data_IF_778394597322
#
_entry.id   IF_778394597322
#
_cell.length_a   1.000
_cell.length_b   1.000
_cell.length_c   1.000
_cell.angle_alpha   90.00
_cell.angle_beta   90.00
_cell.angle_gamma   90.00
#
_symmetry.space_group_name_H-M   'P 1'
#
loop_
_entity.id
_entity.type
_entity.pdbx_description
1 polymer ?
#
# COMPACT_ATOMS: atom_id res chain seq x y z
N UNK A 1 64.50 -24.19 1.34
CA UNK A 1 63.80 -23.05 1.26
C UNK A 1 62.41 -23.27 1.50
N UNK A 2 61.73 -23.24 2.42
CA UNK A 2 60.39 -23.74 2.14
C UNK A 2 59.34 -22.00 2.30
N UNK A 3 58.80 -21.84 1.15
CA UNK A 3 57.92 -21.20 0.53
C UNK A 3 56.84 -21.21 1.58
N UNK A 4 56.59 -19.80 2.32
CA UNK A 4 55.68 -19.26 3.63
C UNK A 4 54.56 -19.01 2.50
N UNK A 5 53.33 -19.79 2.53
CA UNK A 5 52.33 -19.82 1.70
C UNK A 5 51.18 -18.34 2.95
N UNK A 6 51.66 -17.57 1.95
CA UNK A 6 50.84 -16.66 2.93
C UNK A 6 49.14 -16.28 2.66
N UNK A 7 48.69 -16.65 4.25
CA UNK A 7 47.40 -17.23 4.31
C UNK A 7 46.39 -15.80 4.27
N UNK A 8 45.70 -15.57 3.01
CA UNK A 8 45.08 -14.83 2.08
C UNK A 8 43.97 -15.00 3.97
N UNK A 9 44.02 -13.65 4.46
CA UNK A 9 43.18 -13.30 5.64
C UNK A 9 40.96 -13.54 4.85
N UNK A 10 40.70 -13.97 5.59
CA UNK A 10 39.15 -13.74 4.72
C UNK A 10 38.95 -12.58 4.53
N UNK A 11 38.40 -12.07 3.72
CA UNK A 11 37.76 -10.67 2.83
C UNK A 11 36.97 -9.90 4.34
N UNK A 12 37.30 -9.10 4.62
CA UNK A 12 36.68 -7.94 5.67
C UNK A 12 35.65 -7.06 4.68
N UNK A 13 34.52 -7.32 5.12
CA UNK A 13 33.61 -6.18 4.78
C UNK A 13 33.83 -4.80 5.42
N UNK A 14 34.13 -3.84 4.96
CA UNK A 14 33.96 -2.22 6.12
C UNK A 14 32.06 -1.43 5.92
N UNK A 15 31.72 -1.63 6.85
CA UNK A 15 30.21 -1.14 6.98
C UNK A 15 30.35 -0.09 7.73
N UNK A 16 29.06 0.98 7.59
CA UNK A 16 29.25 2.46 8.15
C UNK A 16 28.70 1.98 9.82
N UNK A 17 29.13 2.23 10.57
CA UNK A 17 28.30 1.99 11.97
C UNK A 17 27.25 2.97 12.43
N UNK A 18 27.16 4.33 12.48
CA UNK A 18 25.82 5.06 12.56
C UNK A 18 24.37 4.33 11.87
N UNK A 19 24.96 3.65 10.44
CA UNK A 19 24.21 3.34 9.83
C UNK A 19 23.19 1.88 10.52
N UNK A 20 24.60 0.73 10.87
CA UNK A 20 24.39 0.13 11.56
C UNK A 20 23.10 0.31 13.19
N UNK A 21 23.90 1.16 14.01
CA UNK A 21 23.44 1.60 14.99
C UNK A 21 21.70 2.11 14.89
N UNK A 22 21.85 2.42 13.80
CA UNK A 22 20.30 3.42 13.65
C UNK A 22 19.66 1.98 12.86
N UNK A 23 19.85 0.84 12.25
CA UNK A 23 19.41 0.14 11.66
C UNK A 23 18.60 -0.96 12.83
N UNK A 24 19.39 -1.17 13.45
CA UNK A 24 19.13 -2.21 14.53
C UNK A 24 18.21 -1.50 15.48
N UNK A 25 18.44 -0.40 16.51
CA UNK A 25 17.48 0.70 16.94
C UNK A 25 15.77 0.14 15.75
N UNK A 26 16.04 0.85 15.04
CA UNK A 26 14.47 0.55 14.41
C UNK A 26 14.15 -0.74 14.03
N UNK A 27 15.02 -1.64 14.03
CA UNK A 27 14.44 -3.11 14.38
C UNK A 27 13.98 -3.50 15.94
N UNK A 28 14.48 -2.61 16.68
CA UNK A 28 13.96 -2.84 17.94
C UNK A 28 15.00 -4.13 18.61
N UNK A 29 16.13 -3.70 17.68
CA UNK A 29 17.17 -5.25 18.38
C UNK A 29 18.09 -4.52 19.56
N UNK A 30 18.38 -5.10 20.34
CA UNK A 30 20.01 -5.10 21.28
C UNK A 30 20.91 -5.23 20.14
N UNK A 31 22.16 -5.34 20.82
CA UNK A 31 23.26 -5.43 19.97
C UNK A 31 23.18 -6.91 20.20
N UNK A 32 22.88 -7.84 21.51
CA UNK A 32 23.20 -8.63 22.06
C UNK A 32 22.33 -9.46 20.54
N UNK A 33 20.96 -9.24 20.31
CA UNK A 33 19.64 -9.54 19.84
C UNK A 33 19.72 -10.05 18.44
N UNK A 34 20.88 -8.73 18.00
CA UNK A 34 21.18 -8.47 16.78
C UNK A 34 22.52 -9.81 16.25
N UNK A 35 23.13 -9.66 17.14
CA UNK A 35 24.36 -10.65 16.82
C UNK A 35 23.53 -12.23 17.27
N UNK A 36 23.12 -12.33 17.94
CA UNK A 36 22.15 -13.88 17.76
C UNK A 36 21.43 -14.29 16.59
N UNK A 37 20.66 -13.21 16.16
CA UNK A 37 19.86 -13.70 15.27
C UNK A 37 20.94 -13.39 13.50
N UNK A 38 21.45 -12.86 13.29
CA UNK A 38 22.64 -13.15 12.39
C UNK A 38 23.87 -14.35 12.36
N UNK A 39 24.14 -14.83 13.87
CA UNK A 39 24.94 -16.01 14.12
C UNK A 39 23.85 -17.27 14.00
N UNK A 40 22.71 -17.47 14.29
CA UNK A 40 21.83 -18.00 13.60
C UNK A 40 21.46 -18.30 12.59
N UNK A 41 21.15 -17.36 11.64
CA UNK A 41 20.96 -17.22 9.82
C UNK A 41 22.61 -18.11 9.75
N UNK A 42 23.53 -17.35 10.09
CA UNK A 42 25.37 -18.31 9.27
C UNK A 42 25.15 -19.48 9.82
N UNK A 43 24.26 -20.32 10.94
CA UNK A 43 24.66 -21.29 11.55
C UNK A 43 26.08 -21.57 12.09
N UNK A 44 26.16 -20.84 12.75
CA UNK A 44 27.55 -20.35 13.39
C UNK A 44 27.09 -21.16 15.31
N UNK A 45 28.18 -21.69 15.35
CA UNK A 45 27.44 -22.18 17.08
C UNK A 45 27.84 -21.42 17.91
N UNK A 46 26.63 -21.40 18.66
CA UNK A 46 26.02 -20.80 19.76
C UNK A 46 27.27 -20.54 20.86
N UNK A 47 28.15 -19.13 20.61
CA UNK A 47 28.35 -18.59 21.11
C UNK A 47 27.94 -17.89 22.73
N UNK A 48 29.05 -17.90 23.53
CA UNK A 48 28.00 -17.66 25.62
C UNK A 48 27.46 -15.95 24.69
N UNK A 49 26.38 -16.08 25.47
CA UNK A 49 25.61 -14.52 25.47
C UNK A 49 26.72 -13.03 25.60
N UNK A 50 27.78 -13.38 26.64
CA UNK A 50 28.52 -12.38 26.83
C UNK A 50 29.71 -12.35 25.17
N UNK A 51 30.33 -13.09 24.81
CA UNK A 51 30.96 -13.09 23.43
C UNK A 51 29.82 -12.65 22.27
N UNK A 52 28.35 -13.23 22.41
CA UNK A 52 27.82 -11.99 21.06
C UNK A 52 27.46 -10.69 21.19
N UNK A 53 27.18 -10.30 22.79
CA UNK A 53 26.68 -8.93 23.42
C UNK A 53 28.23 -8.36 22.69
N UNK A 54 29.94 -8.60 23.28
CA UNK A 54 30.78 -8.43 22.79
C UNK A 54 31.40 -8.13 21.20
N UNK A 55 30.61 -9.18 20.65
CA UNK A 55 30.66 -9.13 18.91
C UNK A 55 30.02 -8.26 18.42
N UNK A 56 28.92 -7.91 18.63
CA UNK A 56 28.03 -6.63 18.52
C UNK A 56 27.87 -5.46 18.79
N UNK A 57 28.65 -5.26 20.20
CA UNK A 57 29.50 -3.76 20.09
C UNK A 57 30.74 -3.92 19.56
N UNK A 58 31.34 -4.49 19.34
CA UNK A 58 32.16 -4.51 17.87
C UNK A 58 32.01 -4.32 16.35
N UNK A 59 31.31 -4.58 16.27
CA UNK A 59 30.27 -4.12 14.90
C UNK A 59 30.32 -2.78 14.74
N UNK A 60 29.09 -2.22 16.08
CA UNK A 60 28.93 -1.00 15.65
C UNK A 60 30.82 -0.09 16.27
N UNK A 61 31.31 -0.60 17.18
CA UNK A 61 32.45 0.00 17.36
C UNK A 61 33.55 0.37 16.18
N UNK A 62 33.75 -0.63 15.49
CA UNK A 62 35.13 -1.10 14.41
C UNK A 62 34.25 -0.71 12.95
N UNK A 63 33.33 -1.11 12.98
CA UNK A 63 32.86 -1.57 11.40
C UNK A 63 33.25 -2.36 10.46
N UNK A 64 33.80 -3.34 10.87
CA UNK A 64 34.43 -4.16 10.16
C UNK A 64 33.95 -5.70 10.39
N UNK A 65 33.74 -6.66 9.81
CA UNK A 65 33.26 -8.22 9.56
C UNK A 65 33.39 -8.76 8.55
N UNK A 66 33.22 -10.20 8.58
CA UNK A 66 33.18 -10.73 7.17
C UNK A 66 32.07 -10.63 6.38
N UNK A 67 32.51 -11.00 5.09
CA UNK A 67 31.69 -10.72 3.69
C UNK A 67 30.58 -11.23 4.03
N UNK A 68 30.82 -12.74 4.69
CA UNK A 68 29.57 -13.54 4.81
C UNK A 68 28.62 -13.31 5.92
N UNK A 69 29.64 -12.63 7.12
CA UNK A 69 28.34 -11.80 8.12
C UNK A 69 27.62 -10.90 7.49
N UNK A 70 28.61 -9.85 6.88
CA UNK A 70 27.76 -8.61 6.33
C UNK A 70 26.40 -9.11 5.56
N UNK A 71 26.56 -10.26 4.61
CA UNK A 71 25.31 -10.47 3.97
C UNK A 71 23.96 -10.58 5.05
N UNK A 72 24.57 -11.80 5.79
CA UNK A 72 23.59 -12.20 7.20
C UNK A 72 22.60 -10.68 7.65
N UNK A 73 24.25 -10.47 7.96
CA UNK A 73 23.29 -8.81 8.82
C UNK A 73 22.57 -7.94 7.95
N UNK A 74 22.49 -7.82 6.61
CA UNK A 74 21.96 -6.81 5.73
C UNK A 74 20.38 -7.71 5.66
N UNK A 75 20.51 -8.99 5.95
CA UNK A 75 19.24 -9.96 5.94
C UNK A 75 18.31 -9.88 6.97
N UNK A 76 18.95 -9.51 8.25
CA UNK A 76 18.31 -9.49 9.62
C UNK A 76 17.90 -8.32 9.64
N UNK A 77 18.51 -7.02 9.59
CA UNK A 77 18.35 -5.54 9.34
C UNK A 77 17.15 -5.44 7.93
N UNK A 78 16.65 -6.19 7.32
CA UNK A 78 16.18 -5.60 5.97
C UNK A 78 16.58 -4.77 5.11
N UNK A 79 17.88 -4.78 4.99
CA UNK A 79 18.65 -4.39 4.03
C UNK A 79 19.79 -4.64 3.19
N UNK A 80 20.01 -3.90 1.86
CA UNK A 80 21.05 -4.01 1.31
C UNK A 80 22.44 -3.94 1.86
N UNK A 81 23.27 -4.82 1.60
CA UNK A 81 24.59 -4.40 2.17
C UNK A 81 25.71 -3.42 1.77
N UNK A 82 24.92 -2.62 0.33
CA UNK A 82 25.61 -1.49 0.10
C UNK A 82 25.28 -0.13 0.60
N UNK A 83 23.98 -0.18 0.94
CA UNK A 83 23.03 0.77 2.30
C UNK A 83 24.12 0.43 3.66
N UNK A 84 24.41 -0.46 4.22
CA UNK A 84 25.33 -0.80 5.27
C UNK A 84 26.62 -0.73 4.95
N UNK A 85 27.22 -0.78 3.93
CA UNK A 85 28.80 0.31 3.75
C UNK A 85 28.59 1.69 3.99
N UNK A 86 27.14 2.29 3.39
CA UNK A 86 27.26 3.84 3.50
C UNK A 86 27.56 4.26 2.01
N UNK A 87 26.96 2.93 1.26
CA UNK A 87 27.61 3.56 -0.47
C UNK A 87 26.89 4.29 -0.86
N UNK A 88 25.07 4.26 -0.28
CA UNK A 88 24.20 4.89 -0.87
C UNK A 88 23.53 6.02 0.38
N UNK A 89 23.09 7.02 0.84
CA UNK A 89 22.85 8.24 0.74
C UNK A 89 22.22 7.49 2.52
N UNK A 90 22.52 7.58 3.55
CA UNK A 90 21.11 7.24 4.90
C UNK A 90 20.16 7.18 4.68
N UNK A 91 19.55 6.26 5.27
CA UNK A 91 17.88 6.32 5.04
C UNK A 91 18.19 7.05 6.21
N UNK A 92 17.52 8.26 5.63
CA UNK A 92 17.39 9.85 6.26
C UNK A 92 17.08 9.67 7.85
N UNK A 93 17.79 10.26 8.56
CA UNK A 93 16.95 10.08 10.29
C UNK A 93 15.88 11.38 10.30
N UNK A 94 14.82 10.93 10.94
CA UNK A 94 13.75 11.97 10.84
C UNK A 94 14.02 13.41 11.53
N UNK A 95 13.68 14.37 11.10
CA UNK A 95 12.68 14.23 10.22
C UNK A 95 13.45 14.50 8.38
N UNK A 96 13.10 14.34 7.74
CA UNK A 96 13.80 14.71 6.20
C UNK A 96 14.12 16.30 6.14
N UNK A 97 14.99 16.65 5.55
CA UNK A 97 15.22 18.25 5.55
C UNK A 97 13.77 19.00 4.87
N UNK A 98 13.40 19.92 6.05
CA UNK A 98 12.54 20.72 5.58
C UNK A 98 12.68 22.22 6.15
N UNK A 99 12.06 23.15 4.77
CA UNK A 99 12.52 24.54 5.62
C UNK A 99 11.50 25.37 5.87
N UNK A 100 9.83 24.67 5.80
CA UNK A 100 8.25 25.20 6.49
C UNK A 100 9.30 26.36 7.35
N UNK A 101 9.63 25.83 8.38
CA UNK A 101 9.38 26.69 9.67
C UNK A 101 10.68 28.27 9.05
N UNK A 102 11.71 27.81 8.78
CA UNK A 102 12.79 28.68 8.06
C UNK A 102 11.98 30.00 6.97
N UNK A 103 11.18 29.11 6.31
CA UNK A 103 10.84 29.86 5.35
C UNK A 103 9.67 31.20 5.99
N UNK A 104 8.54 30.34 6.97
CA UNK A 104 7.72 31.04 7.65
C UNK A 104 8.39 32.44 8.52
N UNK A 105 9.62 32.06 8.90
CA UNK A 105 9.89 33.05 10.25
C UNK A 105 10.40 34.51 9.20
N UNK A 106 11.20 33.52 7.82
CA UNK A 106 11.08 34.73 6.88
C UNK A 106 10.42 35.54 5.79
N UNK A 107 9.48 34.58 5.64
CA UNK A 107 8.40 35.61 5.37
C UNK A 107 7.83 36.39 5.93
N UNK A 108 7.45 36.08 7.44
CA UNK A 108 6.32 37.05 8.16
C UNK A 108 7.68 38.02 8.37
N UNK A 109 9.20 38.30 8.33
CA UNK A 109 9.99 39.35 8.55
C UNK A 109 9.61 40.18 7.36
N UNK A 110 9.80 39.19 6.15
CA UNK A 110 9.82 40.27 4.83
C UNK A 110 8.49 41.18 4.74
N UNK A 111 7.29 40.86 4.98
CA UNK A 111 5.91 41.56 5.18
C UNK A 111 6.02 42.61 6.22
N UNK A 112 6.97 42.51 7.11
CA UNK A 112 6.75 43.48 8.15
C UNK A 112 8.17 44.90 7.24
N UNK A 113 8.93 44.46 6.73
CA UNK A 113 10.17 45.03 6.29
C UNK A 113 9.52 46.21 5.15
N UNK A 114 8.88 45.27 3.94
CA UNK A 114 8.52 45.96 2.40
C UNK A 114 7.78 45.77 1.99
N UNK A 115 7.18 46.39 1.13
CA UNK A 115 5.63 45.66 0.26
C UNK A 115 6.00 45.34 -1.11
N UNK A 116 6.37 43.96 -0.74
CA UNK A 116 7.21 43.23 -1.98
C UNK A 116 5.12 42.69 -2.60
N UNK A 117 4.95 42.80 -4.51
CA UNK A 117 4.10 42.90 -4.91
C UNK A 117 3.87 41.31 -5.10
N UNK A 118 4.81 40.89 -5.53
CA UNK A 118 5.16 39.21 -5.39
C UNK A 118 4.74 38.31 -4.24
N UNK A 119 4.83 39.27 -3.10
CA UNK A 119 4.35 38.30 -2.30
C UNK A 119 3.12 38.54 -1.61
N UNK A 120 2.53 39.63 -1.88
CA UNK A 120 1.26 40.46 -1.32
C UNK A 120 0.46 39.45 -2.52
N UNK A 121 0.59 39.32 -3.58
CA UNK A 121 0.06 38.67 -4.57
C UNK A 121 -0.57 37.19 -4.54
N UNK A 122 1.12 36.43 -4.03
CA UNK A 122 0.74 34.88 -3.42
C UNK A 122 0.12 35.03 -1.81
N UNK A 123 0.45 35.80 -0.55
CA UNK A 123 -0.33 35.90 0.50
C UNK A 123 -2.07 36.02 0.20
N UNK A 124 -2.11 36.78 -0.82
CA UNK A 124 -3.87 37.54 -1.17
C UNK A 124 -4.92 36.06 -1.52
N UNK A 125 -3.74 35.06 -2.56
CA UNK A 125 -4.81 33.73 -2.92
C UNK A 125 -4.95 32.86 -1.85
N UNK A 126 -4.43 32.86 -0.49
CA UNK A 126 -4.49 31.87 0.63
C UNK A 126 -5.12 33.19 1.79
N UNK A 127 -5.67 34.19 2.08
CA UNK A 127 -6.02 35.45 2.09
C UNK A 127 -7.67 34.89 1.66
N UNK A 128 -8.47 34.61 0.56
CA UNK A 128 -9.36 34.83 -0.61
C UNK A 128 -10.14 33.61 -0.12
N UNK A 129 -9.07 32.21 -0.22
CA UNK A 129 -9.63 30.98 0.16
C UNK A 129 -9.72 30.80 1.46
N UNK A 130 -9.66 31.67 2.74
CA UNK A 130 -9.87 31.73 3.89
C UNK A 130 -9.34 31.09 4.64
N UNK A 131 -7.96 31.37 4.32
CA UNK A 131 -7.00 29.75 5.17
C UNK A 131 -6.39 30.99 6.53
N UNK A 132 -6.89 30.13 7.60
CA UNK A 132 -6.52 30.65 8.96
C UNK A 132 -5.09 31.44 9.05
N UNK A 133 -4.08 31.60 8.93
CA UNK A 133 -2.22 31.43 8.66
C UNK A 133 -2.07 31.86 7.06
N UNK A 134 -2.61 32.82 6.40
CA UNK A 134 -1.64 32.95 5.04
C UNK A 134 -0.47 32.87 4.71
N UNK A 135 0.85 32.89 5.49
CA UNK A 135 1.72 33.03 5.55
C UNK A 135 2.25 31.40 6.45
N UNK A 136 2.09 30.85 7.22
CA UNK A 136 2.55 29.30 7.30
C UNK A 136 2.02 28.53 5.90
N UNK A 137 0.48 28.64 5.50
CA UNK A 137 0.26 27.85 4.23
C UNK A 137 1.16 28.01 2.68
N UNK A 138 1.68 29.66 2.56
CA UNK A 138 2.48 29.77 1.67
C UNK A 138 4.01 29.37 2.30
N UNK A 139 4.53 29.43 3.03
CA UNK A 139 5.52 28.50 3.58
C UNK A 139 6.24 27.39 3.33
N UNK A 140 4.61 26.70 3.10
CA UNK A 140 4.41 24.63 3.03
C UNK A 140 4.72 24.85 1.55
N UNK A 141 3.53 25.44 0.64
CA UNK A 141 3.47 25.28 -0.79
C UNK A 141 5.14 26.01 -1.26
N UNK A 142 5.72 26.75 -0.81
CA UNK A 142 7.40 27.31 -0.92
C UNK A 142 8.51 25.88 -0.62
N UNK A 143 7.70 25.80 0.31
CA UNK A 143 9.12 23.89 0.67
C UNK A 143 8.67 23.64 -0.46
N UNK A 144 7.87 22.93 -0.59
CA UNK A 144 7.07 22.03 -1.57
C UNK A 144 7.68 22.74 -3.40
N UNK A 145 7.56 24.08 -3.46
CA UNK A 145 8.57 24.68 -4.66
C UNK A 145 10.00 24.62 -4.73
N UNK A 146 10.61 24.82 -3.88
CA UNK A 146 11.78 24.57 -3.85
C UNK A 146 12.93 22.68 -3.40
N UNK A 147 11.70 21.91 -3.14
CA UNK A 147 12.23 20.76 -3.82
C UNK A 147 11.91 20.21 -5.44
N UNK A 148 11.34 21.10 -6.38
CA UNK A 148 11.27 20.69 -7.35
C UNK A 148 11.64 21.80 -8.50
N UNK A 149 12.26 23.20 -7.67
CA UNK A 149 12.73 24.38 -8.48
C UNK A 149 14.06 23.97 -8.77
N UNK A 150 15.09 22.88 -8.18
CA UNK A 150 16.44 22.27 -8.96
C UNK A 150 16.15 21.70 -10.34
N UNK A 151 14.96 21.17 -10.53
CA UNK A 151 14.70 20.43 -11.97
C UNK A 151 14.51 21.38 -13.23
N UNK A 152 13.72 22.53 -12.29
CA UNK A 152 13.39 23.83 -13.34
C UNK A 152 14.69 24.58 -14.13
N UNK A 153 14.43 24.59 -15.52
CA UNK A 153 15.32 25.30 -16.27
C UNK A 153 14.79 26.65 -16.27
N UNK A 154 13.49 26.96 -15.74
CA UNK A 154 13.22 27.84 -16.12
C UNK A 154 13.60 29.18 -14.95
N UNK A 155 14.10 30.44 -15.82
CA UNK A 155 14.69 31.60 -14.96
C UNK A 155 13.85 32.10 -14.60
N UNK A 156 12.84 32.11 -14.42
CA UNK A 156 11.51 32.98 -14.48
C UNK A 156 10.81 32.70 -12.90
N UNK A 157 10.48 31.28 -12.87
CA UNK A 157 10.33 30.69 -11.96
C UNK A 157 11.72 30.78 -10.32
N UNK A 158 12.65 30.65 -10.81
CA UNK A 158 13.96 31.43 -9.63
C UNK A 158 13.86 32.43 -9.40
N UNK A 159 13.48 33.68 -10.46
CA UNK A 159 13.22 34.71 -10.13
C UNK A 159 12.13 35.50 -8.75
N UNK A 160 10.52 34.79 -9.39
CA UNK A 160 9.59 34.42 -8.50
C UNK A 160 10.00 34.21 -7.17
N UNK A 161 10.65 32.77 -6.98
CA UNK A 161 10.86 32.44 -5.76
C UNK A 161 11.69 33.47 -5.05
N UNK A 162 13.18 34.06 -5.71
CA UNK A 162 14.26 34.70 -5.35
C UNK A 162 12.90 36.35 -4.59
N UNK A 163 11.99 36.83 -5.33
CA UNK A 163 11.24 37.93 -5.04
C UNK A 163 10.57 37.68 -3.68
N UNK A 164 9.75 36.39 -3.99
CA UNK A 164 8.77 36.25 -2.59
C UNK A 164 9.60 35.89 -1.37
N UNK A 165 10.79 34.99 -1.36
CA UNK A 165 11.36 34.66 0.01
C UNK A 165 13.11 35.65 0.37
N UNK A 166 13.84 36.45 -0.98
CA UNK A 166 14.85 36.82 -1.14
C UNK A 166 15.85 36.08 -0.54
N UNK A 167 15.99 34.66 -0.95
CA UNK A 167 16.83 33.85 -0.75
C UNK A 167 17.77 33.31 -2.09
N UNK A 168 19.14 33.61 -2.16
CA UNK A 168 20.00 33.34 -2.69
C UNK A 168 19.33 31.82 -3.65
N UNK A 169 20.05 32.23 -4.80
CA UNK A 169 19.89 30.51 -5.43
C UNK A 169 20.86 29.46 -4.83
N UNK A 170 21.72 29.49 -4.47
CA UNK A 170 22.67 28.93 -3.52
C UNK A 170 21.83 28.56 -2.55
N UNK A 171 21.12 29.41 -1.53
CA UNK A 171 20.36 28.82 -0.54
C UNK A 171 18.75 28.17 -1.06
N UNK A 172 18.21 28.31 -2.53
CA UNK A 172 17.37 27.50 -2.90
C UNK A 172 17.40 26.10 -3.81
N UNK A 173 19.03 25.77 -3.85
CA UNK A 173 19.62 24.97 -4.23
C UNK A 173 19.79 24.00 -3.15
N UNK A 174 19.52 23.90 -1.54
CA UNK A 174 20.03 23.44 -0.61
C UNK A 174 18.80 22.25 -0.79
N UNK A 175 19.66 20.77 -0.66
CA UNK A 175 18.58 19.78 -0.33
C UNK A 175 17.20 19.96 0.25
N UNK A 176 15.78 19.48 -0.68
CA UNK A 176 14.78 19.51 0.35
C UNK A 176 14.16 18.31 0.33
N UNK A 177 13.62 18.12 1.58
CA UNK A 177 12.92 16.65 1.28
C UNK A 177 11.87 16.20 1.89
N UNK A 178 10.73 16.83 2.25
CA UNK A 178 9.73 16.89 3.20
C UNK A 178 8.82 16.03 2.03
N UNK A 179 8.33 15.83 1.10
CA UNK A 179 7.36 15.55 0.19
C UNK A 179 8.63 14.30 -0.27
N UNK A 180 9.62 14.87 -0.73
CA UNK A 180 10.40 14.13 -2.07
C UNK A 180 10.38 14.09 -3.51
N UNK A 181 11.19 13.48 -4.07
CA UNK A 181 10.71 13.25 -5.81
C UNK A 181 11.42 11.51 -5.77
N UNK A 182 10.44 10.91 -6.58
CA UNK A 182 10.65 9.87 -6.89
C UNK A 182 10.57 9.35 -8.30
N UNK A 183 11.45 8.58 -8.76
CA UNK A 183 11.59 8.65 -10.16
C UNK A 183 10.90 6.77 -10.48
N UNK A 184 10.31 7.30 -11.51
CA UNK A 184 9.63 5.60 -11.69
C UNK A 184 10.34 5.44 -13.15
N UNK A 185 10.59 3.90 -13.15
CA UNK A 185 11.05 2.54 -14.54
C UNK A 185 9.96 2.15 -14.43
N UNK A 186 9.00 2.11 -15.73
CA UNK A 186 8.38 1.24 -16.01
C UNK A 186 8.31 0.31 -16.95
N UNK A 187 8.55 -0.87 -17.30
CA UNK A 187 8.65 -1.33 -18.65
C UNK A 187 7.78 -2.91 -18.50
N UNK A 188 7.91 -3.39 -19.67
CA UNK A 188 7.29 -5.09 -20.24
C UNK A 188 5.45 -4.39 -20.61
N UNK A 189 5.34 -5.51 -21.54
CA UNK A 189 4.02 -5.07 -21.57
C UNK A 189 2.84 -5.46 -20.73
N UNK A 190 1.90 -4.81 -21.01
CA UNK A 190 0.93 -4.37 -22.10
C UNK A 190 1.34 -2.94 -22.31
N UNK A 191 2.10 -2.61 -21.60
CA UNK A 191 2.49 -0.94 -21.72
C UNK A 191 3.76 -0.09 -22.15
N UNK A 192 3.54 0.70 -22.80
CA UNK A 192 4.81 1.77 -23.06
C UNK A 192 5.93 1.62 -21.76
N UNK A 193 6.82 1.42 -22.14
CA UNK A 193 7.86 2.36 -21.25
C UNK A 193 8.07 3.32 -20.93
N UNK A 194 8.08 3.63 -19.46
CA UNK A 194 8.04 5.05 -18.95
C UNK A 194 9.08 5.28 -17.98
N UNK A 195 9.35 6.75 -18.26
CA UNK A 195 10.43 7.17 -17.01
C UNK A 195 10.05 8.57 -16.92
N UNK A 196 9.74 8.73 -15.48
CA UNK A 196 9.00 9.94 -14.86
C UNK A 196 9.80 10.34 -13.35
N UNK A 197 9.55 11.57 -13.26
CA UNK A 197 9.44 12.05 -11.99
C UNK A 197 8.71 11.92 -11.33
N UNK A 198 7.90 12.12 -10.13
CA UNK A 198 6.80 11.70 -9.63
C UNK A 198 6.86 12.69 -8.06
N UNK A 199 6.12 13.26 -7.53
CA UNK A 199 5.75 14.29 -6.47
C UNK A 199 5.78 13.67 -4.95
N UNK A 200 6.37 13.06 -4.34
CA UNK A 200 5.92 12.22 -3.36
C UNK A 200 5.82 10.96 -3.42
N UNK A 201 5.10 10.27 -2.05
CA UNK A 201 4.84 9.09 -1.55
C UNK A 201 3.31 9.25 -2.52
N UNK A 202 2.92 10.04 -2.43
CA UNK A 202 1.61 10.29 -3.28
C UNK A 202 1.13 9.76 -4.65
N UNK A 203 2.58 10.53 -5.58
CA UNK A 203 2.59 10.23 -6.40
C UNK A 203 2.87 9.06 -7.15
N UNK A 204 3.39 8.10 -6.34
CA UNK A 204 3.81 6.37 -6.65
C UNK A 204 2.88 6.04 -6.46
N UNK A 205 1.68 6.11 -5.67
CA UNK A 205 0.56 5.76 -5.09
C UNK A 205 -0.51 6.07 -6.36
N UNK A 206 -0.52 7.06 -6.59
CA UNK A 206 -1.50 7.43 -8.07
C UNK A 206 -0.75 6.58 -9.40
N UNK A 207 -0.15 6.79 -9.33
CA UNK A 207 1.08 5.87 -10.56
C UNK A 207 0.43 4.60 -10.73
N UNK A 208 0.97 3.79 -9.53
CA UNK A 208 0.12 2.88 -9.35
C UNK A 208 -0.85 2.45 -9.45
N UNK A 209 -1.63 2.97 -9.24
CA UNK A 209 -3.78 2.86 -9.27
C UNK A 209 -3.73 2.96 -10.54
N UNK A 210 -3.63 4.12 -11.51
CA UNK A 210 -3.43 4.42 -12.68
C UNK A 210 -2.99 3.02 -13.63
N UNK A 211 -1.81 2.39 -13.22
CA UNK A 211 -1.20 1.19 -14.13
C UNK A 211 -2.27 0.35 -13.74
N UNK A 212 -2.90 0.28 -12.21
CA UNK A 212 -3.69 -1.21 -11.96
C UNK A 212 -5.27 -0.96 -12.83
N UNK A 213 -5.12 0.13 -12.85
CA UNK A 213 -6.88 0.43 -13.42
C UNK A 213 -6.54 0.14 -14.99
N UNK A 214 -5.62 -0.01 -15.45
CA UNK A 214 -5.45 0.08 -16.80
C UNK A 214 -5.45 -1.62 -17.19
N UNK A 215 -4.44 -2.38 -16.44
CA UNK A 215 -4.80 -4.11 -15.96
C UNK A 215 -5.71 -4.96 -16.02
N UNK A 216 -6.37 -3.84 -15.36
CA UNK A 216 -8.46 -4.23 -15.30
C UNK A 216 -8.64 -4.52 -16.45
N UNK A 217 -8.63 -3.35 -17.51
CA UNK A 217 -9.42 -3.18 -18.47
C UNK A 217 -8.95 -4.39 -19.67
N UNK A 218 -7.12 -4.68 -19.33
CA UNK A 218 -6.76 -6.02 -20.04
C UNK A 218 -7.24 -7.33 -19.65
N UNK A 219 -7.11 -7.51 -18.21
CA UNK A 219 -7.15 -8.86 -17.61
C UNK A 219 -8.82 -9.36 -17.36
N UNK A 220 -10.04 -9.24 -18.72
CA UNK A 220 -10.32 -9.86 -18.57
C UNK A 220 -10.68 -11.38 -18.98
N UNK A 221 -9.75 -12.27 -19.04
CA UNK A 221 -9.44 -13.50 -19.59
C UNK A 221 -8.87 -14.29 -18.66
N UNK A 222 -8.20 -14.09 -17.18
CA UNK A 222 -8.09 -15.14 -16.57
C UNK A 222 -7.18 -14.28 -15.10
N UNK A 223 -6.69 -15.00 -14.63
CA UNK A 223 -6.48 -14.66 -12.93
C UNK A 223 -4.93 -13.58 -13.60
N UNK A 224 -4.72 -12.59 -12.36
CA UNK A 224 -3.75 -11.69 -12.59
C UNK A 224 -2.87 -11.87 -10.67
N UNK A 225 -1.60 -11.54 -10.84
CA UNK A 225 -0.93 -11.51 -9.61
C UNK A 225 0.05 -10.15 -9.51
N UNK A 226 0.13 -9.49 -8.75
CA UNK A 226 0.92 -8.73 -8.33
C UNK A 226 1.91 -8.52 -7.15
N UNK A 227 2.99 -8.52 -7.11
CA UNK A 227 4.41 -8.84 -6.27
C UNK A 227 4.97 -7.50 -6.04
N UNK A 228 5.34 -7.66 -4.98
CA UNK A 228 5.73 -6.28 -4.35
C UNK A 228 6.73 -6.90 -3.85
N UNK A 229 8.28 -5.80 -3.59
CA UNK A 229 9.55 -6.27 -3.36
C UNK A 229 10.34 -5.10 -3.38
N UNK A 230 10.88 -5.27 -1.92
CA UNK A 230 11.61 -4.11 -1.38
C UNK A 230 12.81 -4.44 -1.84
N UNK A 231 13.71 -3.97 -2.64
CA UNK A 231 14.94 -4.24 -3.39
C UNK A 231 15.78 -2.72 -3.05
N UNK A 232 15.96 -2.07 -1.88
CA UNK A 232 16.12 -0.99 -1.17
C UNK A 232 17.55 -0.12 -2.08
N UNK A 233 17.47 0.80 -2.43
CA UNK A 233 16.76 1.82 -2.12
C UNK A 233 15.27 1.76 -3.54
N UNK A 234 15.48 0.67 -4.16
CA UNK A 234 14.29 0.29 -4.74
C UNK A 234 13.38 -0.16 -4.26
N UNK A 235 11.98 0.09 -4.63
CA UNK A 235 10.75 -0.41 -4.26
C UNK A 235 10.66 -0.99 -5.75
N UNK A 236 10.11 -2.32 -5.92
CA UNK A 236 9.72 -3.09 -7.12
C UNK A 236 8.21 -3.39 -6.76
N UNK A 237 7.58 -3.51 -8.42
CA UNK A 237 6.37 -4.05 -8.30
C UNK A 237 6.59 -4.46 -9.15
N UNK A 238 5.63 -5.83 -9.43
CA UNK A 238 5.67 -6.64 -10.99
C UNK A 238 4.36 -7.06 -10.91
N UNK A 239 3.57 -7.25 -12.09
CA UNK A 239 2.66 -8.10 -12.21
C UNK A 239 2.22 -8.52 -13.32
N UNK A 240 1.95 -9.88 -13.30
CA UNK A 240 2.21 -10.87 -14.34
C UNK A 240 0.33 -11.14 -14.97
N UNK A 241 0.31 -11.91 -15.64
CA UNK A 241 -1.17 -12.29 -16.34
C UNK A 241 -0.91 -13.70 -16.00
N UNK A 242 -2.30 -14.80 -15.38
CA UNK A 242 -1.52 -15.97 -15.06
C UNK A 242 -1.44 -17.26 -16.76
N UNK A 243 -2.66 -16.23 -17.09
CA UNK A 243 -2.59 -17.35 -18.35
C UNK A 243 -1.65 -16.94 -19.82
N UNK A 244 -1.06 -15.69 -19.64
CA UNK A 244 0.16 -15.17 -20.87
C UNK A 244 1.39 -14.61 -19.79
N UNK A 245 1.82 -16.06 -19.53
CA UNK A 245 2.73 -15.63 -18.56
C UNK A 245 3.98 -14.19 -19.30
N UNK A 246 4.10 -14.48 -20.92
CA UNK A 246 5.37 -13.18 -21.38
C UNK A 246 4.76 -11.78 -20.63
N UNK A 247 3.32 -11.08 -20.00
CA UNK A 247 2.35 -10.61 -19.91
C UNK A 247 3.21 -10.16 -18.19
N UNK A 248 4.39 -9.60 -18.26
CA UNK A 248 4.66 -9.26 -17.03
C UNK A 248 5.22 -7.64 -16.97
N UNK A 249 4.39 -6.97 -16.23
CA UNK A 249 4.74 -5.56 -16.49
C UNK A 249 5.73 -5.50 -14.81
N UNK A 250 6.67 -4.53 -15.40
CA UNK A 250 7.65 -4.08 -14.03
C UNK A 250 7.68 -2.56 -14.34
N UNK A 251 7.49 -2.38 -12.61
CA UNK A 251 7.71 -0.54 -12.24
C UNK A 251 8.61 -1.00 -10.86
N UNK A 252 9.32 -0.27 -11.24
CA UNK A 252 10.56 0.30 -10.21
C UNK A 252 10.70 2.06 -9.56
N UNK A 253 10.61 1.90 -8.19
CA UNK A 253 10.43 3.40 -7.91
C UNK A 253 11.86 3.63 -7.24
N UNK A 254 12.54 4.89 -7.03
CA UNK A 254 13.42 4.90 -6.19
C UNK A 254 13.19 6.29 -5.72
N UNK A 255 13.45 6.80 -4.23
CA UNK A 255 13.28 7.69 -3.82
C UNK A 255 14.52 9.15 -4.15
N UNK A 256 14.47 10.06 -4.99
CA UNK A 256 15.50 11.10 -5.23
C UNK A 256 15.76 12.35 -5.01
N UNK A 257 16.55 13.18 -4.72
CA UNK A 257 17.01 14.31 -3.99
C UNK A 257 18.06 15.11 -5.31
N UNK A 258 17.77 16.10 -5.66
CA UNK A 258 18.25 17.25 -6.50
C UNK A 258 19.45 17.61 -5.60
N UNK A 259 20.60 17.94 -5.94
CA UNK A 259 21.91 18.59 -5.68
C UNK A 259 22.14 19.10 -7.01
N UNK A 260 23.51 20.17 -6.54
CA UNK A 260 24.28 20.92 -7.60
C UNK A 260 25.10 20.45 -8.49
N UNK A 261 25.09 18.50 -8.30
CA UNK A 261 25.65 17.61 -9.42
C UNK A 261 24.72 16.69 -10.01
N UNK A 262 23.22 16.79 -10.09
CA UNK A 262 22.31 16.27 -10.23
C UNK A 262 21.26 15.51 -9.50
N UNK A 263 20.62 14.58 -9.55
CA UNK A 263 20.23 13.71 -8.96
C UNK A 263 20.95 12.35 -8.63
N UNK A 264 20.81 12.75 -7.06
CA UNK A 264 21.13 11.64 -6.38
C UNK A 264 19.74 10.55 -6.22
N UNK A 265 20.27 9.53 -5.58
CA UNK A 265 19.05 8.17 -5.18
C UNK A 265 19.09 8.07 -3.50
N UNK A 266 18.14 8.47 -2.70
CA UNK A 266 18.22 8.28 -1.37
C UNK A 266 17.50 7.25 -1.34
N UNK A 267 17.63 6.61 0.14
CA UNK A 267 16.37 5.92 0.40
C UNK A 267 15.05 6.31 1.03
N UNK A 268 14.34 5.42 0.81
CA UNK A 268 12.81 5.69 1.60
C UNK A 268 12.83 6.74 3.41
N UNK A 269 12.00 7.60 3.57
CA UNK A 269 11.64 8.50 4.85
C UNK A 269 11.23 6.88 5.28
N UNK A 270 11.15 7.35 6.33
CA UNK A 270 9.93 6.13 7.09
C UNK A 270 8.49 6.57 7.37
N UNK A 271 7.86 7.45 7.10
CA UNK A 271 6.46 8.49 6.66
C UNK A 271 6.78 7.54 5.06
N UNK A 272 7.41 7.83 4.29
CA UNK A 272 7.36 6.81 3.17
C UNK A 272 6.98 5.45 3.25
N UNK A 273 8.15 4.73 4.03
CA UNK A 273 8.19 3.62 4.58
C UNK A 273 6.77 2.92 4.65
N UNK A 274 6.03 3.74 5.41
CA UNK A 274 4.70 3.56 6.23
C UNK A 274 3.53 3.05 5.18
N UNK A 275 3.66 4.76 4.20
CA UNK A 275 3.08 4.22 2.99
C UNK A 275 3.03 3.12 1.63
N UNK A 276 4.29 3.06 1.74
CA UNK A 276 4.51 1.90 0.48
C UNK A 276 3.95 0.87 1.38
N UNK A 277 4.73 -0.16 2.36
CA UNK A 277 3.88 -1.22 3.42
C UNK A 277 2.29 -1.06 3.39
N UNK A 278 1.52 0.07 3.40
CA UNK A 278 0.49 -0.42 3.00
C UNK A 278 -0.19 -0.29 0.93
N UNK A 279 0.59 -0.13 0.48
CA UNK A 279 0.52 -0.27 -0.98
C UNK A 279 -0.36 -1.93 -1.73
N UNK A 280 0.04 -2.58 -0.88
CA UNK A 280 -0.36 -3.60 -1.45
C UNK A 280 -1.65 -4.17 -0.88
N UNK A 281 -2.27 -3.41 0.34
CA UNK A 281 -4.00 -3.34 0.47
C UNK A 281 -4.41 -2.87 -0.28
N UNK A 282 -4.43 -1.75 -1.37
CA UNK A 282 -4.90 -1.07 -2.57
C UNK A 282 -4.87 -1.62 -3.67
N UNK A 283 -3.91 -3.06 -3.86
CA UNK A 283 -4.23 -3.69 -4.97
C UNK A 283 -4.84 -4.72 -5.08
N UNK A 284 -5.53 -4.70 -3.93
CA UNK A 284 -6.84 -6.05 -3.56
C UNK A 284 -7.78 -5.87 -4.37
N UNK A 285 -8.27 -4.74 -5.15
CA UNK A 285 -9.68 -4.58 -5.61
C UNK A 285 -9.17 -4.73 -7.26
N UNK A 286 -8.09 -5.13 -7.44
CA UNK A 286 -7.19 -5.02 -8.99
C UNK A 286 -6.90 -6.33 -9.24
N UNK A 287 -6.65 -6.91 -8.89
CA UNK A 287 -5.54 -8.21 -8.82
C UNK A 287 -6.53 -9.33 -7.95
N UNK A 288 -5.94 -10.61 -8.56
CA UNK A 288 -6.59 -12.18 -8.27
C UNK A 288 -5.56 -12.46 -6.89
N UNK A 289 -4.61 -12.02 -6.98
CA UNK A 289 -3.23 -12.64 -5.96
C UNK A 289 -2.45 -11.25 -5.95
N UNK A 290 -1.86 -11.34 -4.51
CA UNK A 290 -1.18 -10.39 -4.19
C UNK A 290 0.42 -10.74 -3.42
N UNK A 291 1.67 -10.89 -3.35
CA UNK A 291 2.42 -10.98 -3.00
C UNK A 291 3.33 -9.98 -2.27
N UNK A 292 3.21 -9.68 -0.91
CA UNK A 292 3.56 -8.74 -0.04
C UNK A 292 5.22 -8.82 -0.45
N UNK A 293 5.95 -7.77 -0.08
CA UNK A 293 7.41 -7.38 0.17
C UNK A 293 8.22 -8.57 1.11
N UNK A 294 7.95 -9.20 1.76
CA UNK A 294 7.72 -10.78 2.92
C UNK A 294 7.87 -11.88 1.84
N UNK A 295 7.21 -11.38 0.89
CA UNK A 295 7.00 -12.64 -0.11
C UNK A 295 5.76 -13.95 -0.07
N UNK A 296 5.18 -13.15 0.98
CA UNK A 296 3.58 -13.45 1.51
C UNK A 296 2.20 -13.35 0.42
N UNK A 297 2.06 -14.60 -0.39
CA UNK A 297 0.86 -14.69 -1.07
C UNK A 297 -0.29 -14.53 -0.31
N UNK A 298 -1.08 -13.75 -1.40
CA UNK A 298 -3.03 -13.54 -0.50
C UNK A 298 -3.69 -14.04 -1.62
N UNK A 299 -4.29 -14.67 -1.87
CA UNK A 299 -4.59 -15.70 -1.04
C UNK A 299 -3.53 -17.20 -1.07
N UNK A 300 -3.26 -17.48 -0.19
CA UNK A 300 -2.90 -18.56 0.39
C UNK A 300 -2.75 -20.23 -0.09
N UNK A 301 -4.13 -20.69 -0.17
CA UNK A 301 -4.73 -21.60 0.23
C UNK A 301 -6.25 -21.35 -0.60
N UNK A 302 -6.39 -21.42 -2.07
CA UNK A 302 -7.06 -21.33 -3.23
C UNK A 302 -8.30 -22.31 -2.71
N UNK A 303 -8.25 -23.23 -2.16
CA UNK A 303 -9.41 -23.88 -1.45
C UNK A 303 -9.89 -23.70 -0.03
N UNK A 304 -9.22 -23.18 0.53
CA UNK A 304 -9.55 -22.80 1.63
C UNK A 304 -10.83 -20.74 1.26
N UNK A 305 -11.11 -20.36 0.92
CA UNK A 305 -11.86 -19.21 0.05
C UNK A 305 -13.29 -19.61 0.46
N UNK A 306 -13.63 -18.86 1.08
CA UNK A 306 -14.98 -18.68 1.58
C UNK A 306 -15.60 -17.28 1.13
N UNK A 307 -16.95 -17.03 1.07
CA UNK A 307 -17.76 -15.55 1.43
C UNK A 307 -18.56 -15.11 2.91
N UNK A 308 -17.91 -13.88 3.49
CA UNK A 308 -18.18 -13.91 4.35
C UNK A 308 -19.32 -12.66 4.35
N UNK A 309 -20.52 -13.05 4.50
CA UNK A 309 -21.79 -12.44 4.87
C UNK A 309 -21.38 -11.60 6.24
N UNK A 310 -21.66 -10.28 6.10
CA UNK A 310 -22.07 -9.47 7.43
C UNK A 310 -22.83 -8.37 7.15
N UNK A 311 -23.29 -8.06 8.62
CA UNK A 311 -24.68 -7.27 9.13
C UNK A 311 -23.93 -6.09 9.03
N UNK A 312 -24.09 -4.55 8.83
CA UNK A 312 -23.68 -3.49 9.52
C UNK A 312 -25.04 -3.25 10.41
N UNK A 313 -24.70 -3.16 11.53
CA UNK A 313 -25.49 -2.69 12.76
C UNK A 313 -26.02 -0.59 12.89
N UNK A 314 -27.00 -0.64 12.96
CA UNK A 314 -27.36 0.75 13.38
C UNK A 314 -26.78 1.13 14.61
N UNK A 315 -26.48 2.44 15.12
CA UNK A 315 -26.06 2.95 16.45
C UNK A 315 -27.01 2.15 17.55
N UNK A 316 -28.17 2.69 17.13
CA UNK A 316 -29.46 1.66 18.01
C UNK A 316 -29.12 0.48 18.28
N UNK A 317 -29.21 -0.70 17.47
CA UNK A 317 -28.77 -2.05 17.40
C UNK A 317 -27.38 -2.02 17.93
N UNK A 318 -26.18 -1.15 18.14
CA UNK A 318 -25.26 -1.41 18.97
C UNK A 318 -25.65 -1.21 20.09
N UNK A 319 -26.25 0.05 20.25
CA UNK A 319 -26.87 0.12 21.92
C UNK A 319 -27.97 -1.14 21.89
N UNK A 320 -28.46 -1.26 21.74
CA UNK A 320 -29.60 -2.72 21.86
C UNK A 320 -28.90 -3.79 22.08
N UNK A 321 -27.68 -4.55 21.51
CA UNK A 321 -27.46 -5.43 21.50
C UNK A 321 -26.36 -5.30 22.25
N UNK A 322 -25.61 -4.34 22.95
CA UNK A 322 -24.30 -3.91 23.06
C UNK A 322 -23.30 -4.58 22.75
N UNK A 323 -23.40 -4.70 21.72
CA UNK A 323 -22.46 -5.28 20.41
C UNK A 323 -21.03 -4.51 20.52
N UNK A 324 -19.79 -4.83 20.41
CA UNK A 324 -18.30 -4.45 20.86
C UNK A 324 -18.20 -3.76 19.36
N UNK A 325 -18.86 -3.65 17.99
CA UNK A 325 -18.51 -3.77 16.73
C UNK A 325 -19.95 -3.29 16.01
N UNK A 326 -19.31 -2.18 15.03
CA UNK A 326 -20.98 -1.93 14.14
C UNK A 326 -21.16 -3.06 13.30
N UNK A 327 -20.14 -3.96 13.18
CA UNK A 327 -20.26 -5.07 11.88
C UNK A 327 -20.42 -6.55 12.55
N UNK A 328 -21.22 -7.23 12.37
CA UNK A 328 -21.26 -8.35 12.96
C UNK A 328 -21.44 -9.58 11.84
N UNK A 329 -20.84 -10.48 11.76
CA UNK A 329 -20.52 -11.76 10.80
C UNK A 329 -21.94 -12.65 10.97
N UNK A 330 -22.88 -12.55 10.10
CA UNK A 330 -24.07 -13.52 9.71
C UNK A 330 -23.74 -15.10 9.41
N UNK A 331 -22.38 -15.14 8.39
CA UNK A 331 -23.04 -16.62 7.83
C UNK A 331 -20.89 -16.37 7.30
N UNK A 332 -20.99 -17.57 7.44
CA UNK A 332 -19.61 -18.30 6.06
C UNK A 332 -19.86 -18.89 5.02
N UNK A 333 -20.17 -18.25 4.42
CA UNK A 333 -21.10 -19.27 2.90
C UNK A 333 -19.49 -20.17 2.26
N UNK A 334 -19.76 -21.52 1.92
CA UNK A 334 -18.57 -22.19 1.43
C UNK A 334 -19.17 -22.56 -0.01
N UNK A 335 -20.32 -22.28 -0.74
CA UNK A 335 -21.16 -22.56 -1.80
C UNK A 335 -21.08 -24.06 -1.91
N UNK A 336 -20.83 -24.55 -3.24
CA UNK A 336 -20.28 -26.04 -3.40
C UNK A 336 -18.73 -26.26 -3.91
N UNK A 337 -17.98 -25.36 -3.10
CA UNK A 337 -16.58 -25.84 -3.47
C UNK A 337 -16.18 -26.99 -2.99
N UNK A 338 -16.76 -27.97 -2.12
CA UNK A 338 -16.61 -29.21 -1.43
C UNK A 338 -16.38 -30.51 -2.84
N UNK A 339 -18.03 -29.67 -3.47
CA UNK A 339 -18.21 -30.83 -4.44
C UNK A 339 -17.60 -30.33 -6.16
N UNK A 340 -16.68 -29.91 -5.96
CA UNK A 340 -15.91 -29.41 -6.87
C UNK A 340 -14.48 -30.53 -7.45
N UNK A 341 -14.51 -31.20 -8.41
CA UNK A 341 -13.46 -32.15 -9.15
C UNK A 341 -12.27 -31.31 -8.90
N UNK A 342 -11.18 -32.38 -8.19
CA UNK A 342 -10.17 -31.86 -8.13
C UNK A 342 -9.38 -31.51 -9.31
N UNK A 343 -10.29 -32.40 -10.76
CA UNK A 343 -9.62 -31.97 -11.93
C UNK A 343 -9.83 -30.92 -12.67
N UNK A 344 -11.20 -30.79 -12.25
CA UNK A 344 -11.80 -29.30 -12.82
C UNK A 344 -10.75 -27.79 -12.48
N UNK A 345 -10.48 -27.59 -10.96
CA UNK A 345 -9.60 -27.27 -10.56
C UNK A 345 -8.02 -26.96 -11.01
N UNK A 346 -7.70 -27.97 -11.30
CA UNK A 346 -6.53 -28.56 -11.82
C UNK A 346 -6.55 -28.00 -13.39
N UNK A 347 -7.41 -28.27 -14.40
CA UNK A 347 -7.36 -28.01 -15.56
C UNK A 347 -7.38 -25.89 -15.76
N UNK A 348 -8.56 -25.26 -14.73
CA UNK A 348 -8.65 -24.21 -14.73
C UNK A 348 -6.89 -23.65 -14.06
N UNK A 349 -6.39 -23.99 -13.18
CA UNK A 349 -4.87 -24.00 -12.69
C UNK A 349 -4.02 -23.73 -13.44
N UNK A 350 -3.95 -24.51 -15.33
CA UNK A 350 -3.16 -24.68 -16.20
C UNK A 350 -3.56 -23.55 -17.00
N UNK A 351 -4.86 -22.97 -16.78
CA UNK A 351 -5.19 -22.01 -17.95
C UNK A 351 -4.56 -20.21 -17.37
N UNK A 352 -4.44 -20.31 -16.31
CA UNK A 352 -4.40 -19.57 -14.96
C UNK A 352 -6.10 -18.86 -14.44
N UNK A 353 -6.69 -19.86 -14.76
CA UNK A 353 -8.10 -19.45 -14.33
C UNK A 353 -8.19 -20.11 -12.55
N UNK A 354 -7.63 -20.28 -11.88
CA UNK A 354 -8.06 -20.90 -10.81
C UNK A 354 -9.05 -20.53 -9.33
N UNK A 355 -9.05 -19.49 -9.51
CA UNK A 355 -9.58 -18.48 -8.39
C UNK A 355 -11.11 -18.19 -9.23
N UNK A 356 -10.67 -17.57 -10.29
CA UNK A 356 -12.17 -17.41 -11.22
C UNK A 356 -13.23 -18.56 -10.91
N UNK A 357 -13.10 -20.15 -11.22
CA UNK A 357 -13.58 -21.30 -10.95
C UNK A 357 -13.84 -21.62 -9.43
N UNK A 358 -13.32 -21.29 -8.57
CA UNK A 358 -13.96 -21.76 -7.28
C UNK A 358 -14.87 -20.45 -6.84
N UNK A 359 -14.56 -18.70 -7.20
CA UNK A 359 -15.43 -17.77 -7.08
C UNK A 359 -16.45 -18.50 -7.39
N UNK A 360 -17.07 -18.69 -8.76
CA UNK A 360 -17.69 -19.62 -9.06
C UNK A 360 -18.99 -20.66 -7.90
N UNK A 361 -18.26 -21.62 -8.08
CA UNK A 361 -18.39 -22.89 -7.01
C UNK A 361 -18.70 -21.93 -5.84
N UNK A 362 -18.26 -20.90 -5.49
CA UNK A 362 -18.74 -20.00 -4.04
C UNK A 362 -19.77 -19.81 -3.75
N UNK A 363 -20.57 -19.32 -5.56
CA UNK A 363 -21.49 -18.22 -5.72
C UNK A 363 -22.88 -19.60 -5.54
N UNK A 364 -22.72 -20.62 -5.63
CA UNK A 364 -23.67 -21.66 -5.70
C UNK A 364 -24.31 -21.65 -4.09
N UNK A 365 -25.39 -21.39 -4.65
CA UNK A 365 -26.85 -20.99 -3.15
C UNK A 365 -26.68 -19.72 -2.66
N UNK A 366 -25.69 -19.08 -3.16
CA UNK A 366 -25.02 -17.73 -2.38
C UNK A 366 -27.08 -16.70 -2.02
N UNK A 367 -28.03 -17.30 -3.05
CA UNK A 367 -28.68 -16.13 -3.09
C UNK A 367 -29.27 -16.71 -1.68
N UNK A 368 -29.53 -17.90 -1.73
CA UNK A 368 -30.62 -18.75 -0.47
C UNK A 368 -30.51 -18.28 0.31
N UNK A 369 -28.89 -18.35 1.08
CA UNK A 369 -28.09 -18.16 2.19
C UNK A 369 -28.35 -16.43 2.13
N UNK A 370 -28.36 -15.83 1.46
CA UNK A 370 -28.41 -14.20 1.53
C UNK A 370 -29.92 -13.89 1.87
N UNK A 371 -31.44 -14.42 1.31
CA UNK A 371 -32.44 -14.42 0.96
C UNK A 371 -33.10 -14.48 2.49
N UNK A 372 -32.71 -15.22 3.17
CA UNK A 372 -33.02 -15.20 4.84
C UNK A 372 -33.29 -13.65 5.72
N UNK A 373 -31.51 -13.11 5.53
CA UNK A 373 -31.66 -12.06 5.92
C UNK A 373 -31.97 -10.54 5.61
N UNK A 374 -32.58 -11.01 4.18
CA UNK A 374 -33.55 -9.56 3.63
C UNK A 374 -34.66 -9.11 4.34
N UNK A 375 -35.13 -9.68 5.01
CA UNK A 375 -36.85 -10.62 5.46
C UNK A 375 -37.10 -8.88 6.11
N UNK A 376 -36.67 -7.95 6.67
CA UNK A 376 -36.59 -6.74 7.16
C UNK A 376 -37.46 -5.48 6.52
N UNK A 377 -37.05 -5.96 5.41
CA UNK A 377 -38.01 -4.98 4.37
C UNK A 377 -38.04 -5.91 2.71
N UNK A 378 -39.39 -5.25 2.21
CA UNK A 378 -40.21 -6.21 1.13
C UNK A 378 -38.73 -5.90 -0.23
N UNK A 379 -38.96 -7.19 -0.15
CA UNK A 379 -37.66 -7.14 -1.57
C UNK A 379 -37.38 -6.40 -2.60
N UNK A 380 -38.58 -5.37 -2.80
CA UNK A 380 -38.84 -4.15 -4.10
C UNK A 380 -37.54 -2.88 -3.62
N UNK A 381 -37.25 -3.12 -2.67
CA UNK A 381 -36.50 -1.50 -1.95
C UNK A 381 -35.29 -2.32 -1.42
N UNK A 382 -34.38 -3.82 -1.87
CA UNK A 382 -32.97 -3.75 -1.49
C UNK A 382 -32.14 -3.56 -3.25
N UNK A 383 -30.75 -3.26 -2.40
CA UNK A 383 -30.09 -3.15 -3.64
C UNK A 383 -28.94 -4.11 -3.80
N UNK A 384 -28.14 -4.77 -4.75
CA UNK A 384 -27.00 -5.30 -4.55
C UNK A 384 -26.31 -4.63 -5.67
N UNK A 385 -25.19 -3.58 -5.05
CA UNK A 385 -24.39 -3.18 -5.64
C UNK A 385 -22.73 -3.65 -5.58
N UNK A 386 -22.13 -3.69 -6.71
CA UNK A 386 -20.58 -4.10 -6.71
C UNK A 386 -20.02 -2.86 -5.45
N UNK A 387 -19.27 -3.43 -5.27
CA UNK A 387 -18.28 -2.13 -4.40
C UNK A 387 -16.90 -2.59 -4.52
N UNK A 388 -15.75 -1.64 -4.47
CA UNK A 388 -14.60 -2.35 -4.42
C UNK A 388 -13.95 -3.32 -2.98
N UNK A 389 -13.64 -4.58 -3.82
CA UNK A 389 -13.39 -5.64 -2.61
C UNK A 389 -14.12 -6.46 -1.68
N UNK A 390 -15.62 -5.89 -2.65
CA UNK A 390 -17.02 -6.77 -1.45
C UNK A 390 -18.80 -6.29 -2.75
N UNK A 391 -19.37 -6.94 -2.23
CA UNK A 391 -20.52 -6.32 -2.53
C UNK A 391 -21.65 -6.14 -1.71
N UNK A 392 -22.14 -4.55 -1.90
CA UNK A 392 -23.00 -3.96 -0.68
C UNK A 392 -24.29 -4.26 -1.16
N UNK A 393 -25.06 -4.48 0.28
CA UNK A 393 -26.39 -5.18 0.16
C UNK A 393 -27.55 -4.06 0.96
N UNK A 394 -27.98 -2.89 0.09
CA UNK A 394 -28.88 -1.93 1.12
C UNK A 394 -29.78 -2.03 0.81
N UNK A 395 -30.38 -0.82 1.60
CA UNK A 395 -32.24 -0.79 1.37
C UNK A 395 -32.33 1.27 1.31
N UNK A 396 -32.91 1.07 -0.76
CA UNK A 396 -33.27 2.30 -1.04
C UNK A 396 -33.90 2.99 -0.59
N UNK A 397 -33.71 3.52 0.56
CA UNK A 397 -34.75 4.15 1.80
C UNK A 397 -34.74 5.27 1.14
N UNK A 398 -34.40 5.96 -0.02
CA UNK A 398 -34.48 7.14 -1.19
C UNK A 398 -36.61 6.83 -2.15
N UNK A 399 -36.19 5.25 -2.06
CA UNK A 399 -37.48 4.44 -2.88
C UNK A 399 -38.87 4.60 -1.98
N UNK A 400 -38.74 4.20 -0.61
CA UNK A 400 -39.64 4.02 0.29
C UNK A 400 -40.50 5.39 0.20
N UNK A 401 -42.03 5.47 0.37
CA UNK A 401 -42.56 6.24 0.48
C UNK A 401 -43.05 6.25 1.95
N UNK A 402 -42.91 7.84 2.26
CA UNK A 402 -42.95 8.20 3.98
C UNK A 402 -43.84 7.58 4.03
N UNK A 403 -45.03 7.27 3.95
CA UNK A 403 -46.44 6.62 4.50
C UNK A 403 -46.11 5.34 4.99
N UNK A 404 -45.38 4.30 4.36
CA UNK A 404 -44.96 3.66 4.22
C UNK A 404 -43.72 2.82 5.56
N UNK A 405 -42.81 3.84 6.03
CA UNK A 405 -42.26 4.15 7.03
C UNK A 405 -42.64 3.25 8.41
N UNK A 406 -43.82 4.00 8.46
CA UNK A 406 -44.89 3.92 9.93
C UNK A 406 -45.62 1.87 9.53
N UNK A 407 -45.48 1.76 8.44
CA UNK A 407 -45.74 0.26 8.88
C UNK A 407 -44.69 -0.96 9.07
N UNK A 408 -43.42 -0.50 8.96
CA UNK A 408 -42.61 -1.54 9.30
C UNK A 408 -41.97 -1.29 11.05
N UNK A 409 -41.32 -2.61 11.17
CA UNK A 409 -40.78 -2.39 12.96
C UNK A 409 -39.86 -1.69 13.13
N UNK A 410 -38.99 -1.53 11.97
CA UNK A 410 -37.40 -0.43 12.23
C UNK A 410 -37.90 0.63 10.97
N UNK A 411 -36.97 1.51 11.42
CA UNK A 411 -36.66 2.94 9.89
C UNK A 411 -35.80 2.03 9.09
N UNK A 412 -36.15 2.65 8.01
CA UNK A 412 -34.91 2.27 6.54
C UNK A 412 -33.37 2.34 6.97
N UNK A 413 -32.15 1.10 7.16
CA UNK A 413 -31.01 2.16 7.39
C UNK A 413 -30.64 2.74 6.01
N UNK A 414 -30.10 3.57 6.64
CA UNK A 414 -29.09 4.39 5.84
C UNK A 414 -27.55 3.55 5.58
N UNK A 415 -27.44 3.49 4.29
CA UNK A 415 -26.00 2.80 4.08
C UNK A 415 -26.20 1.58 3.60
N UNK A 416 -25.08 1.07 3.68
CA UNK A 416 -24.51 -0.66 3.52
C UNK A 416 -25.20 -1.19 4.49
N UNK A 417 -26.55 -1.76 4.70
CA UNK A 417 -26.80 -3.16 5.37
C UNK A 417 -26.33 -4.14 5.66
N UNK A 418 -25.96 -4.76 4.61
CA UNK A 418 -25.21 -6.66 4.10
C UNK A 418 -23.73 -6.10 3.28
N UNK A 419 -23.13 -7.08 3.83
CA UNK A 419 -21.72 -7.05 2.91
C UNK A 419 -21.47 -8.33 2.67
N UNK A 420 -21.23 -8.66 1.13
CA UNK A 420 -20.26 -9.97 0.99
C UNK A 420 -19.05 -9.68 0.62
N UNK A 421 -17.91 -10.52 1.36
CA UNK A 421 -16.41 -10.04 1.08
C UNK A 421 -15.99 -11.47 1.22
N UNK A 422 -14.81 -11.76 0.06
CA UNK A 422 -13.51 -12.60 0.23
C UNK A 422 -12.80 -13.02 1.81
N UNK A 423 -13.32 -13.78 1.99
CA UNK A 423 -12.00 -14.52 2.55
C UNK A 423 -10.93 -15.81 2.65
N UNK A 424 -10.04 -15.75 3.19
CA UNK A 424 -9.12 -17.48 3.08
C UNK A 424 -9.33 -17.86 4.91
N UNK A 425 -10.04 -19.32 5.24
CA UNK A 425 -10.12 -19.57 6.14
C UNK A 425 -8.77 -20.09 6.46
N UNK A 426 -8.04 -19.60 7.31
CA UNK A 426 -6.45 -20.10 7.73
C UNK A 426 -6.28 -21.26 8.55
N UNK A 427 -5.26 -22.25 8.99
CA UNK A 427 -5.10 -23.22 9.54
C UNK A 427 -5.37 -22.32 11.28
N UNK A 428 -5.02 -21.53 11.68
CA UNK A 428 -5.55 -21.15 13.25
C UNK A 428 -7.19 -20.88 12.88
N UNK A 429 -7.88 -20.90 12.36
CA UNK A 429 -9.31 -21.36 12.49
C UNK A 429 -10.47 -20.00 12.06
N UNK A 430 -9.09 -18.61 11.63
CA UNK A 430 -9.55 -17.31 11.58
C UNK A 430 -9.49 -16.83 9.69
N UNK A 431 -10.21 -16.06 9.98
CA UNK A 431 -11.08 -15.78 8.14
C UNK A 431 -9.84 -14.59 8.25
N UNK A 432 -9.13 -14.69 7.11
CA UNK A 432 -8.30 -13.40 6.43
C UNK A 432 -8.99 -12.81 5.22
N UNK A 433 -9.05 -11.15 4.78
CA UNK A 433 -9.18 -11.01 3.62
C UNK A 433 -8.20 -11.60 3.00
N UNK A 434 -9.03 -11.38 1.79
CA UNK A 434 -7.97 -11.44 0.67
C UNK A 434 -8.24 -10.88 -0.56
N UNK A 435 -7.87 -10.78 -1.67
CA UNK A 435 -8.27 -9.90 -2.44
C UNK A 435 -8.95 -10.10 -3.55
N UNK A 436 -9.95 -9.54 -4.03
CA UNK A 436 -11.10 -9.61 -4.91
C UNK A 436 -11.29 -8.63 -5.97
N UNK A 437 -10.84 -9.12 -7.11
CA UNK A 437 -10.88 -8.14 -7.81
C UNK A 437 -11.96 -7.63 -8.74
N UNK A 438 -12.08 -6.47 -8.54
CA UNK A 438 -13.62 -5.54 -9.32
C UNK A 438 -14.06 -6.40 -10.46
N UNK A 439 -13.59 -6.50 -11.47
CA UNK A 439 -14.22 -7.46 -12.43
C UNK A 439 -14.81 -8.62 -11.69
N UNK A 440 -14.25 -9.09 -10.81
CA UNK A 440 -15.16 -10.54 -10.58
C UNK A 440 -16.20 -10.13 -9.65
N UNK A 441 -15.91 -9.24 -8.76
CA UNK A 441 -16.95 -8.71 -7.73
C UNK A 441 -18.28 -8.34 -8.87
N UNK A 442 -18.13 -7.91 -9.46
CA UNK A 442 -19.11 -6.88 -10.63
C UNK A 442 -19.63 -8.81 -11.40
N UNK A 443 -18.99 -9.81 -11.86
CA UNK A 443 -19.53 -10.54 -12.04
C UNK A 443 -20.74 -11.31 -11.43
N UNK A 444 -19.96 -11.57 -10.12
CA UNK A 444 -20.84 -11.88 -9.05
C UNK A 444 -21.95 -10.87 -8.54
N UNK A 445 -22.03 -10.05 -8.14
CA UNK A 445 -23.01 -9.34 -8.21
C UNK A 445 -24.13 -8.81 -9.39
N UNK A 446 -23.89 -8.98 -10.70
CA UNK A 446 -24.87 -9.44 -11.39
C UNK A 446 -25.50 -10.72 -11.73
N UNK A 447 -24.88 -12.01 -11.10
CA UNK A 447 -25.48 -13.00 -10.96
C UNK A 447 -26.47 -13.12 -9.75
N UNK A 448 -25.86 -12.12 -8.77
CA UNK A 448 -27.09 -11.86 -7.56
C UNK A 448 -28.36 -10.98 -7.92
N UNK A 449 -27.97 -10.50 -8.67
CA UNK A 449 -28.64 -9.20 -9.53
C UNK A 449 -29.78 -10.05 -10.12
N UNK A 450 -29.61 -11.08 -10.72
CA UNK A 450 -29.93 -11.92 -11.53
C UNK A 450 -31.40 -12.94 -10.68
N UNK A 451 -30.65 -13.36 -9.74
CA UNK A 451 -31.64 -13.96 -8.69
C UNK A 451 -32.62 -13.51 -8.03
N UNK A 452 -32.24 -11.90 -7.72
CA UNK A 452 -32.91 -11.21 -7.25
C UNK A 452 -33.73 -10.51 -8.26
N UNK A 453 -34.16 -10.47 -9.88
CA UNK A 453 -34.60 -9.80 -10.30
C UNK A 453 -35.86 -11.20 -10.19
N UNK A 454 -35.31 -12.59 -10.81
CA UNK A 454 -36.28 -13.80 -10.62
C UNK A 454 -37.01 -13.78 -9.29
N UNK A 455 -36.33 -13.59 -8.35
CA UNK A 455 -37.18 -13.35 -6.99
C UNK A 455 -38.36 -12.57 -7.20
N UNK A 456 -38.14 -11.18 -7.45
CA UNK A 456 -39.12 -10.27 -7.26
C UNK A 456 -40.70 -10.40 -8.37
N UNK A 457 -39.99 -10.98 -9.83
CA UNK A 457 -40.98 -11.22 -10.57
C UNK A 457 -42.08 -12.40 -10.15
N UNK A 458 -41.62 -13.66 -9.45
CA UNK A 458 -42.03 -14.21 -8.78
C UNK A 458 -42.99 -14.00 -7.65
N UNK A 459 -42.81 -12.83 -6.91
CA UNK A 459 -43.32 -12.35 -5.65
C UNK A 459 -44.34 -11.28 -6.39
N UNK A 460 -44.42 -10.83 -7.47
CA UNK A 460 -45.40 -10.05 -8.51
C UNK A 460 -46.99 -10.89 -8.66
N UNK A 461 -46.40 -12.22 -8.80
CA UNK A 461 -47.25 -13.22 -9.67
C UNK A 461 -48.77 -13.53 -8.71
N UNK A 462 -49.78 -12.95 -8.88
CA UNK A 462 -51.05 -12.92 -7.82
C UNK A 462 -51.12 -14.46 -7.93
N UNK A 463 -51.17 -15.12 -6.83
CA UNK A 463 -51.83 -16.84 -6.36
C UNK A 463 -53.16 -16.65 -6.10
N UNK A 464 -53.89 -16.68 -7.50
CA UNK A 464 -55.39 -16.97 -7.27
C UNK A 464 -56.34 -15.87 -7.09
#
# INVERSE_FOLDING_TARGET
MAQHKKSRGRPTTRIDTAVLAHLRQKAGLTQLGLAEEVYRLAKKRSSSQASLKNTGQRWEKKGTLDAGLAQHLATVLKTPVEILRGEHPFPTPEPAPSYVNELEALLRKRVQEETIPELENALQYFRENGYDDPVRELAEELNRELEIAPLSASRERWATLSAITGMTRRQMLRPVGHEGLWLLIASGPPGPIRHELLGGIHGVREALRAEWADVRQSSSFGDSVITFSDEKPWFKVSWMHMRIPEWVREMRFVRCQPTEAGLIWVAPTDNDGFWLDQMSNGAYEYFDYVKTSDGIQSPSVIANLCLLLKKYLSPQEVEAQQASSEETLLEVHHGAVSEMPASTLASFSKDGRAKLIVVNWLCSGLWEALLPHLSEWPLKYWSVDAAPGRIDVRVRADQIPIREWKTFACPPPFGTRLSISLAELTDSGRHKSVPWSHTSVEDVCAKLNRSFQEALATSQVPTG
#
